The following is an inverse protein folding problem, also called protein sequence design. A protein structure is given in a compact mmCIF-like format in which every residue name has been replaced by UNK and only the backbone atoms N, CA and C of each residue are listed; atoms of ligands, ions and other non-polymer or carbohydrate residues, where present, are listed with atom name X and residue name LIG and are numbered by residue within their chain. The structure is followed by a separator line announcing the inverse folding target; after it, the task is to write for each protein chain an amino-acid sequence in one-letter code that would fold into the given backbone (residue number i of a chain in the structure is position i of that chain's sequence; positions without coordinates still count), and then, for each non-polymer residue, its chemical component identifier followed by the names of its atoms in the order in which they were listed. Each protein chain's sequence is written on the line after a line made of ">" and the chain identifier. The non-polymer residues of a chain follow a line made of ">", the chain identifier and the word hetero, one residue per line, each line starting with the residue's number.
data_IF_394044178322
#
_entry.id   IF_394044178322
#
_cell.length_a   1.000
_cell.length_b   1.000
_cell.length_c   1.000
_cell.angle_alpha   90.00
_cell.angle_beta   90.00
_cell.angle_gamma   90.00
#
_symmetry.space_group_name_H-M   'P 1'
#
loop_
_entity.id
_entity.type
_entity.pdbx_description
1 polymer ?
#
# COMPACT_ATOMS: atom_id res chain seq x y z
N UNK A 1 18.20 -29.22 -38.82
CA UNK A 1 17.36 -27.76 -39.56
C UNK A 1 16.52 -27.60 -37.81
N UNK A 2 17.54 -26.47 -37.11
CA UNK A 2 16.85 -25.06 -36.93
C UNK A 2 15.54 -24.77 -36.82
N UNK A 3 15.06 -24.33 -35.53
CA UNK A 3 14.89 -22.80 -35.17
C UNK A 3 13.82 -22.71 -35.91
N UNK A 4 12.59 -21.45 -35.28
CA UNK A 4 12.56 -20.89 -33.95
C UNK A 4 11.15 -20.08 -33.93
N UNK A 5 10.85 -19.38 -33.17
CA UNK A 5 10.29 -18.36 -32.06
C UNK A 5 8.84 -17.68 -33.39
N UNK A 6 8.34 -17.76 -32.02
CA UNK A 6 7.44 -16.09 -31.63
C UNK A 6 6.52 -15.72 -32.30
N UNK A 7 5.45 -15.47 -31.86
CA UNK A 7 4.83 -14.00 -31.67
C UNK A 7 3.83 -13.56 -31.03
N UNK A 8 3.72 -13.01 -30.08
CA UNK A 8 2.74 -11.95 -29.55
C UNK A 8 2.82 -11.29 -30.19
N UNK A 9 1.24 -10.71 -30.80
CA UNK A 9 0.54 -9.26 -30.40
C UNK A 9 -0.91 -9.08 -29.92
N UNK A 10 -0.92 -7.80 -29.63
CA UNK A 10 -1.70 -7.04 -28.94
C UNK A 10 -3.07 -6.46 -29.30
N UNK A 11 -4.01 -6.55 -28.49
CA UNK A 11 -4.86 -5.38 -28.71
C UNK A 11 -6.53 -6.00 -28.04
N UNK A 12 -7.13 -5.31 -26.81
CA UNK A 12 -6.91 -3.84 -26.39
C UNK A 12 -8.38 -3.51 -25.19
N UNK A 13 -8.05 -3.56 -24.25
CA UNK A 13 -8.82 -4.08 -22.68
C UNK A 13 -9.78 -2.30 -22.56
N UNK A 14 -9.10 -1.17 -23.01
CA UNK A 14 -9.16 0.15 -22.29
C UNK A 14 -10.36 0.57 -22.60
N UNK A 15 -10.72 0.43 -24.19
CA UNK A 15 -11.90 0.92 -25.18
C UNK A 15 -13.22 0.49 -24.39
N UNK A 16 -13.20 -0.99 -23.94
CA UNK A 16 -14.37 -1.53 -23.86
C UNK A 16 -15.28 -1.00 -22.70
N UNK A 17 -14.23 -0.80 -21.63
CA UNK A 17 -14.43 -0.55 -20.34
C UNK A 17 -15.24 1.12 -20.22
N UNK A 18 -14.40 1.83 -20.95
CA UNK A 18 -15.43 3.47 -21.26
C UNK A 18 -16.31 3.40 -22.27
N UNK A 19 -16.89 2.84 -22.99
CA UNK A 19 -18.27 2.53 -23.51
C UNK A 19 -18.80 2.03 -22.28
N UNK A 20 -18.70 1.13 -21.74
CA UNK A 20 -19.42 0.12 -20.77
C UNK A 20 -20.33 1.23 -20.00
N UNK A 21 -19.24 1.99 -19.61
CA UNK A 21 -19.48 2.74 -18.30
C UNK A 21 -20.33 4.01 -19.00
N UNK A 22 -20.60 4.49 -20.04
CA UNK A 22 -21.07 5.44 -21.51
C UNK A 22 -22.48 4.77 -21.09
N UNK A 23 -22.52 3.73 -21.26
CA UNK A 23 -24.11 3.07 -21.95
C UNK A 23 -25.01 2.59 -20.18
N UNK A 24 -24.17 2.59 -18.87
CA UNK A 24 -24.97 2.43 -17.86
C UNK A 24 -25.26 3.94 -17.45
N UNK A 25 -24.60 5.08 -17.64
CA UNK A 25 -25.38 6.34 -17.55
C UNK A 25 -26.16 6.44 -18.10
N UNK A 26 -26.47 6.19 -19.66
CA UNK A 26 -27.64 6.80 -20.01
C UNK A 26 -28.98 5.57 -19.93
N UNK A 27 -28.81 4.85 -19.28
CA UNK A 27 -29.78 3.56 -18.54
C UNK A 27 -30.40 4.17 -17.40
N UNK A 28 -30.46 5.12 -16.71
CA UNK A 28 -31.28 5.67 -15.26
C UNK A 28 -30.53 4.63 -14.39
N UNK A 29 -29.66 4.20 -14.11
CA UNK A 29 -29.07 2.90 -13.43
C UNK A 29 -28.90 3.54 -11.92
N UNK A 30 -29.74 3.33 -11.30
CA UNK A 30 -29.19 4.04 -9.97
C UNK A 30 -28.17 3.23 -9.19
N UNK A 31 -27.02 3.62 -8.93
CA UNK A 31 -25.90 3.76 -7.94
C UNK A 31 -26.72 3.58 -6.85
N UNK A 32 -27.41 4.02 -5.85
CA UNK A 32 -27.89 3.92 -4.69
C UNK A 32 -28.68 2.39 -4.57
N UNK A 33 -29.34 2.01 -5.39
CA UNK A 33 -29.93 0.79 -5.83
C UNK A 33 -29.14 -0.42 -5.81
N UNK A 34 -27.79 -0.59 -6.88
CA UNK A 34 -27.01 -1.40 -6.74
C UNK A 34 -26.01 -1.27 -5.28
N UNK A 35 -26.17 -0.34 -4.45
CA UNK A 35 -25.65 -0.09 -3.25
C UNK A 35 -26.46 -0.88 -2.18
N UNK A 36 -27.91 -0.56 -1.92
CA UNK A 36 -28.37 -1.30 -1.95
C UNK A 36 -28.61 -2.99 -1.51
N UNK A 37 -28.64 -3.55 -3.00
CA UNK A 37 -28.42 -5.06 -3.44
C UNK A 37 -27.37 -5.81 -2.51
N UNK A 38 -26.04 -5.04 -2.82
CA UNK A 38 -24.71 -5.40 -2.31
C UNK A 38 -24.83 -5.34 -0.75
N UNK A 39 -25.82 -4.44 -0.13
CA UNK A 39 -25.84 -4.14 1.40
C UNK A 39 -26.84 -5.61 2.06
N UNK A 40 -27.52 -6.34 1.35
CA UNK A 40 -27.87 -7.07 1.31
C UNK A 40 -27.75 -8.60 1.34
N UNK A 41 -27.03 -8.61 0.39
CA UNK A 41 -26.03 -9.72 -0.19
C UNK A 41 -24.63 -10.37 1.29
N UNK A 42 -25.05 -11.88 1.62
CA UNK A 42 -24.40 -12.34 2.50
C UNK A 42 -23.92 -13.43 1.65
N UNK A 43 -22.11 -13.51 1.36
CA UNK A 43 -21.68 -14.38 0.49
C UNK A 43 -21.44 -15.79 1.82
N UNK A 44 -21.62 -17.04 1.44
CA UNK A 44 -21.18 -18.33 2.15
C UNK A 44 -19.72 -18.21 2.11
N UNK A 45 -19.10 -18.85 3.20
CA UNK A 45 -17.73 -19.07 3.96
C UNK A 45 -18.63 -20.49 4.60
N UNK A 46 -17.58 -21.23 4.01
CA UNK A 46 -18.55 -22.76 4.91
C UNK A 46 -19.90 -22.97 5.23
N UNK A 47 -20.17 -23.12 6.33
CA UNK A 47 -21.79 -23.14 6.72
C UNK A 47 -22.61 -22.14 7.18
N UNK A 48 -21.45 -20.80 6.99
CA UNK A 48 -22.25 -19.81 7.93
C UNK A 48 -22.24 -18.42 6.52
N UNK A 49 -22.98 -17.60 6.53
CA UNK A 49 -23.56 -16.69 5.76
C UNK A 49 -23.10 -15.40 6.72
N UNK A 50 -22.21 -14.76 6.03
CA UNK A 50 -21.68 -13.32 6.84
C UNK A 50 -22.01 -12.31 5.74
N UNK A 51 -22.47 -11.23 6.24
CA UNK A 51 -22.75 -9.92 5.64
C UNK A 51 -21.26 -9.02 4.73
N UNK A 52 -21.70 -9.34 3.80
CA UNK A 52 -20.88 -8.64 2.34
C UNK A 52 -20.19 -6.84 2.87
N UNK A 53 -20.95 -6.29 3.29
CA UNK A 53 -20.33 -4.77 3.65
C UNK A 53 -18.94 -4.42 4.61
N UNK A 54 -19.16 -5.52 5.88
CA UNK A 54 -17.58 -5.51 6.55
C UNK A 54 -16.42 -5.61 5.76
N UNK A 55 -16.62 -6.85 5.01
CA UNK A 55 -15.65 -7.62 4.11
C UNK A 55 -14.98 -6.43 3.05
N UNK A 56 -16.13 -5.70 2.14
CA UNK A 56 -15.50 -4.96 1.28
C UNK A 56 -14.74 -3.61 1.71
N UNK A 57 -15.39 -2.82 2.72
CA UNK A 57 -15.01 -1.83 3.14
C UNK A 57 -13.27 -2.24 3.67
N UNK A 58 -12.84 -3.29 4.71
CA UNK A 58 -11.71 -3.65 5.18
C UNK A 58 -10.65 -3.93 3.92
N UNK A 59 -11.36 -4.69 2.77
CA UNK A 59 -10.61 -4.84 1.81
C UNK A 59 -9.97 -3.51 1.01
N UNK A 60 -10.79 -2.56 0.86
CA UNK A 60 -10.00 -1.37 0.71
C UNK A 60 -9.09 -0.68 1.23
N UNK A 61 -9.43 -0.72 2.67
CA UNK A 61 -8.22 -0.03 3.52
C UNK A 61 -6.92 -1.13 3.56
N UNK A 62 -6.88 -2.08 3.25
CA UNK A 62 -5.75 -2.63 3.40
C UNK A 62 -5.54 -2.71 1.92
N UNK A 63 -5.82 -2.39 0.62
CA UNK A 63 -5.69 -1.74 -0.54
C UNK A 63 -4.69 -0.78 0.03
N UNK A 64 -5.54 0.01 0.21
CA UNK A 64 -4.78 1.74 0.76
C UNK A 64 -3.51 1.73 1.26
N UNK A 65 -3.58 0.93 2.59
CA UNK A 65 -2.33 1.13 3.53
C UNK A 65 -1.31 0.07 2.56
N UNK A 66 -1.26 -0.77 2.10
CA UNK A 66 -0.35 -1.73 0.99
C UNK A 66 -0.01 -0.84 0.08
N UNK A 67 -0.56 -0.19 -0.67
CA UNK A 67 0.00 1.04 -1.53
C UNK A 67 0.90 1.85 -0.99
N UNK A 68 0.66 2.41 -0.09
CA UNK A 68 1.02 3.36 0.80
C UNK A 68 2.51 2.66 1.28
N UNK A 69 2.24 1.54 1.90
CA UNK A 69 4.13 0.87 2.63
C UNK A 69 4.55 0.69 1.50
N UNK A 70 4.54 0.09 0.52
CA UNK A 70 5.25 -0.47 -1.05
C UNK A 70 5.81 1.38 -1.39
N UNK A 71 4.54 1.75 -1.52
CA UNK A 71 5.20 3.32 -2.32
C UNK A 71 6.15 3.97 -0.85
N UNK A 72 6.24 3.82 0.05
CA UNK A 72 6.75 4.76 0.99
C UNK A 72 8.20 3.28 1.13
N UNK A 73 8.46 2.09 1.32
CA UNK A 73 9.24 1.26 0.94
C UNK A 73 10.39 1.47 -0.59
N UNK A 74 9.47 1.81 -1.40
CA UNK A 74 10.34 2.13 -3.02
C UNK A 74 11.09 3.73 -2.46
N UNK A 75 10.56 4.29 -1.95
CA UNK A 75 11.13 5.87 -1.77
C UNK A 75 12.40 5.52 -0.76
N UNK A 76 12.41 5.07 0.26
CA UNK A 76 13.69 4.37 0.64
C UNK A 76 14.49 3.61 0.28
N UNK A 77 14.20 2.46 -0.26
CA UNK A 77 15.24 1.83 -1.41
C UNK A 77 15.58 2.43 -2.41
N UNK A 78 15.37 3.47 -3.00
CA UNK A 78 15.90 4.17 -4.28
C UNK A 78 16.72 5.32 -3.99
N UNK A 79 16.27 6.00 -2.30
CA UNK A 79 16.79 7.53 -1.93
C UNK A 79 17.58 6.75 -0.66
N UNK A 80 18.26 5.66 -0.25
CA UNK A 80 18.70 5.58 1.56
C UNK A 80 19.72 4.37 0.68
N UNK A 81 18.91 2.91 0.04
CA UNK A 81 19.27 1.81 -0.01
C UNK A 81 20.34 1.71 -1.10
N UNK A 82 19.60 2.07 -2.04
CA UNK A 82 20.52 1.78 -3.73
C UNK A 82 21.71 2.62 -3.79
N UNK A 83 21.57 3.65 -3.60
CA UNK A 83 22.86 3.86 -4.11
C UNK A 83 24.36 3.81 -3.45
N UNK A 84 23.84 3.02 -1.85
CA UNK A 84 25.12 2.69 -1.50
C UNK A 84 24.50 1.96 -0.45
N UNK A 85 24.87 0.32 -0.51
CA UNK A 85 24.45 -0.70 0.69
C UNK A 85 24.57 -0.36 2.10
N UNK A 86 25.69 0.30 2.15
CA UNK A 86 25.96 0.23 3.74
C UNK A 86 25.24 1.94 4.17
N UNK A 87 24.39 2.34 3.53
CA UNK A 87 23.16 3.10 4.08
C UNK A 87 21.93 2.55 5.00
N UNK A 88 22.16 1.14 5.04
CA UNK A 88 21.08 -0.23 5.54
C UNK A 88 21.60 0.16 6.94
N UNK A 89 23.02 -0.24 7.45
CA UNK A 89 23.83 -0.04 8.86
C UNK A 89 24.12 1.34 9.44
N UNK A 90 23.96 2.58 8.63
CA UNK A 90 24.61 3.70 8.31
C UNK A 90 22.73 5.21 8.97
N UNK A 91 21.86 4.03 8.05
CA UNK A 91 21.07 5.21 8.23
C UNK A 91 19.63 4.57 8.68
N UNK A 92 19.77 3.39 8.43
CA UNK A 92 18.21 2.68 9.17
C UNK A 92 19.01 2.00 10.95
N UNK A 93 18.19 2.04 11.85
CA UNK A 93 17.91 1.73 13.01
C UNK A 93 18.80 0.17 13.36
N UNK A 94 20.18 -0.08 13.99
CA UNK A 94 20.35 -2.08 14.22
C UNK A 94 19.38 -1.95 14.92
N UNK A 95 18.31 -1.71 15.71
CA UNK A 95 16.98 -2.59 16.41
C UNK A 95 16.08 -2.69 15.43
N UNK A 96 15.76 -2.10 14.13
CA UNK A 96 15.10 -2.30 13.48
C UNK A 96 15.32 -3.24 12.50
N UNK A 97 16.71 -3.50 11.76
CA UNK A 97 17.34 -4.19 10.98
C UNK A 97 17.86 -5.60 11.96
N UNK A 98 17.63 -5.68 13.17
CA UNK A 98 17.47 -6.79 13.54
C UNK A 98 16.04 -7.70 13.93
N UNK A 99 15.45 -6.50 14.28
CA UNK A 99 14.36 -7.12 14.07
C UNK A 99 13.64 -7.81 12.26
N UNK A 100 14.53 -7.22 11.33
CA UNK A 100 14.06 -7.37 9.77
C UNK A 100 14.91 -8.84 9.57
N UNK A 101 16.13 -9.19 9.85
CA UNK A 101 17.03 -10.13 10.19
C UNK A 101 16.09 -11.24 10.80
N UNK A 102 15.49 -11.26 11.78
CA UNK A 102 14.89 -12.29 12.41
C UNK A 102 13.76 -12.78 11.83
N UNK A 103 12.72 -11.59 10.70
CA UNK A 103 11.44 -11.75 10.22
C UNK A 103 12.13 -12.81 9.10
N UNK A 104 13.24 -11.73 8.23
CA UNK A 104 13.45 -13.04 7.30
C UNK A 104 14.35 -14.29 7.72
N UNK A 105 14.55 -14.66 8.24
CA UNK A 105 15.28 -15.79 8.93
C UNK A 105 14.65 -16.74 9.24
N UNK A 106 13.48 -16.20 9.92
CA UNK A 106 12.11 -17.15 10.42
C UNK A 106 10.96 -17.72 8.98
N UNK A 107 10.78 -16.53 7.68
CA UNK A 107 10.59 -16.98 6.66
C UNK A 107 10.90 -17.71 5.70
N UNK A 108 12.53 -17.78 5.58
CA UNK A 108 13.47 -18.78 5.30
C UNK A 108 13.84 -20.11 5.64
N UNK A 109 13.67 -20.42 6.89
CA UNK A 109 12.97 -21.73 7.46
C UNK A 109 12.21 -22.35 7.30
N UNK A 110 10.49 -22.03 6.08
CA UNK A 110 9.75 -22.06 6.32
C UNK A 110 9.68 -22.85 5.01
N UNK A 111 9.65 -24.19 4.35
CA UNK A 111 9.66 -24.83 3.31
C UNK A 111 8.32 -24.54 2.40
N UNK A 112 7.44 -23.82 2.86
CA UNK A 112 6.19 -23.85 2.10
C UNK A 112 6.17 -22.46 1.64
N UNK A 113 6.94 -21.26 1.83
CA UNK A 113 7.32 -20.10 1.79
C UNK A 113 8.36 -20.02 0.12
N UNK A 114 7.67 -19.93 -0.71
CA UNK A 114 8.90 -19.18 -1.91
C UNK A 114 8.66 -17.77 -2.34
N UNK A 115 9.88 -16.84 -2.08
CA UNK A 115 10.37 -15.67 -2.12
C UNK A 115 11.61 -15.38 -1.86
N UNK A 116 12.07 -14.34 -2.92
CA UNK A 116 13.50 -14.09 -2.44
C UNK A 116 13.20 -12.15 -2.36
N UNK A 117 12.58 -11.70 -1.01
CA UNK A 117 12.69 -10.37 -0.83
C UNK A 117 14.22 -9.55 -0.11
N UNK A 118 14.14 -8.49 -0.16
CA UNK A 118 14.56 -7.84 -0.11
C UNK A 118 14.53 -7.55 1.79
N UNK A 119 16.03 -7.01 1.93
CA UNK A 119 15.73 -7.24 3.84
C UNK A 119 14.97 -5.93 4.04
N UNK A 120 14.38 -4.81 3.51
CA UNK A 120 13.44 -3.73 3.39
C UNK A 120 12.12 -4.37 3.45
N UNK A 121 11.66 -5.17 2.64
CA UNK A 121 10.61 -5.91 2.37
C UNK A 121 9.67 -6.09 3.95
N UNK A 122 10.79 -6.48 4.71
CA UNK A 122 10.66 -7.48 5.82
C UNK A 122 9.62 -6.04 7.06
N UNK A 123 9.89 -4.86 6.18
CA UNK A 123 10.02 -3.59 7.49
C UNK A 123 8.12 -3.68 7.44
N UNK A 124 7.60 -3.13 8.72
CA UNK A 124 6.07 -3.28 8.61
C UNK A 124 6.02 -1.18 8.98
N UNK A 125 4.52 -0.73 8.84
CA UNK A 125 3.94 0.57 8.79
C UNK A 125 5.32 1.90 9.49
N UNK A 126 5.11 0.87 11.19
CA UNK A 126 5.90 1.67 12.36
C UNK A 126 7.48 2.43 12.02
N UNK A 127 8.42 1.12 11.39
CA UNK A 127 9.37 1.03 10.94
C UNK A 127 9.80 1.98 9.65
N UNK A 128 8.79 2.35 8.51
CA UNK A 128 8.62 3.38 7.76
C UNK A 128 8.71 4.39 8.19
N UNK A 129 7.59 4.77 9.10
CA UNK A 129 7.14 6.07 10.01
C UNK A 129 8.51 6.77 10.71
N UNK A 130 9.29 5.54 11.39
CA UNK A 130 10.81 5.58 11.97
C UNK A 130 11.58 6.04 11.18
N UNK A 131 11.97 5.85 9.67
CA UNK A 131 12.85 5.80 9.17
C UNK A 131 12.64 7.75 8.42
N UNK A 132 11.43 8.22 8.32
CA UNK A 132 10.91 9.56 8.02
C UNK A 132 11.41 10.30 9.65
N UNK A 133 11.11 10.18 10.44
CA UNK A 133 10.78 10.93 11.27
C UNK A 133 12.16 11.15 12.01
N UNK A 134 13.35 10.29 11.37
CA UNK A 134 14.34 10.86 12.16
C UNK A 134 15.35 12.42 11.82
N UNK A 135 14.96 13.09 10.74
CA UNK A 135 15.35 14.05 10.51
C UNK A 135 16.42 14.03 9.80
N UNK A 136 17.61 13.40 10.27
CA UNK A 136 18.61 13.32 9.09
C UNK A 136 18.89 12.65 7.93
N UNK A 137 17.31 11.82 7.57
CA UNK A 137 17.45 11.66 6.38
C UNK A 137 16.65 12.16 5.24
N UNK A 138 15.83 13.56 5.89
CA UNK A 138 15.57 14.54 5.05
C UNK A 138 16.42 14.84 3.97
N UNK A 139 17.61 15.30 4.25
CA UNK A 139 19.04 15.71 3.56
C UNK A 139 18.74 15.01 2.17
N UNK A 140 18.58 13.35 2.08
CA UNK A 140 18.64 12.21 0.70
C UNK A 140 17.35 12.20 0.14
N UNK A 141 16.18 13.56 0.60
CA UNK A 141 15.08 13.71 0.05
C UNK A 141 14.92 15.11 -0.52
N UNK A 142 15.63 16.12 -0.03
CA UNK A 142 15.59 17.46 0.30
C UNK A 142 15.65 17.95 -1.91
N UNK A 143 16.31 17.19 -2.46
CA UNK A 143 15.95 17.41 -4.09
C UNK A 143 14.54 17.03 -4.54
N UNK A 144 13.86 16.25 -3.95
CA UNK A 144 12.12 15.57 -4.34
C UNK A 144 10.97 16.37 -3.54
N UNK A 145 11.37 16.80 -2.44
CA UNK A 145 10.22 16.97 -1.24
C UNK A 145 11.32 18.56 -0.33
N UNK A 146 10.56 19.39 -0.26
CA UNK A 146 10.52 20.98 0.62
C UNK A 146 10.16 20.23 1.78
N UNK A 147 10.88 21.22 3.07
CA UNK A 147 11.52 20.71 4.60
C UNK A 147 9.92 21.19 5.02
N UNK A 148 8.80 21.87 4.67
CA UNK A 148 7.42 21.95 5.13
C UNK A 148 6.45 21.14 4.39
N UNK A 149 6.67 20.72 3.48
CA UNK A 149 6.13 18.79 2.81
C UNK A 149 6.45 17.55 3.47
N UNK A 150 7.73 17.78 3.87
CA UNK A 150 8.51 16.53 4.83
C UNK A 150 7.82 16.38 6.05
N UNK A 151 7.47 17.34 6.42
CA UNK A 151 6.58 17.69 7.79
C UNK A 151 5.25 17.07 8.19
N UNK A 152 4.66 17.80 7.27
CA UNK A 152 3.49 17.60 6.94
C UNK A 152 3.01 15.74 6.53
N UNK A 153 4.03 14.83 5.48
CA UNK A 153 4.07 13.72 5.39
C UNK A 153 4.20 12.55 6.73
N UNK A 154 5.39 13.31 7.59
CA UNK A 154 5.39 12.84 9.04
C UNK A 154 4.13 12.84 10.28
N UNK A 155 3.73 14.07 9.91
CA UNK A 155 2.24 14.70 10.20
C UNK A 155 1.47 13.10 9.89
N UNK A 156 1.01 13.06 8.95
CA UNK A 156 0.03 12.20 8.15
C UNK A 156 0.65 10.86 8.60
N UNK A 157 1.98 10.16 8.94
CA UNK A 157 2.16 8.96 9.30
C UNK A 157 1.67 8.65 10.56
N UNK A 158 1.83 9.83 11.54
CA UNK A 158 1.48 9.67 12.85
C UNK A 158 0.40 9.06 12.77
N UNK A 159 -0.70 10.39 12.04
CA UNK A 159 -2.38 10.28 12.39
C UNK A 159 -2.94 8.62 11.71
N UNK A 160 -1.89 8.05 11.06
CA UNK A 160 -1.86 6.82 10.10
C UNK A 160 -1.76 5.73 11.18
N UNK A 161 -1.17 5.77 12.17
CA UNK A 161 -0.71 4.75 12.68
C UNK A 161 -1.81 4.45 13.29
N UNK A 162 -3.09 4.71 14.31
CA UNK A 162 -4.16 4.09 15.05
C UNK A 162 -4.59 3.10 14.42
N UNK A 163 -5.64 3.98 12.51
CA UNK A 163 -5.97 3.68 11.77
C UNK A 163 -5.34 2.20 10.92
N UNK A 164 -4.03 1.82 11.12
CA UNK A 164 -2.91 1.09 10.59
C UNK A 164 -3.06 0.08 11.64
N UNK A 165 -3.23 0.40 13.27
CA UNK A 165 -3.29 -0.75 14.07
C UNK A 165 -4.79 -1.35 13.92
N UNK A 166 -5.86 -0.96 13.39
CA UNK A 166 -7.41 -1.50 13.60
C UNK A 166 -6.91 -2.28 11.96
N UNK A 167 -6.45 -1.83 11.11
CA UNK A 167 -6.42 -2.45 9.75
C UNK A 167 -5.85 -4.48 10.26
N UNK A 168 -4.41 -3.99 10.98
CA UNK A 168 -4.05 -5.11 11.22
C UNK A 168 -4.40 -6.21 11.95
N UNK A 169 -5.24 -5.71 12.98
CA UNK A 169 -6.21 -7.02 13.95
C UNK A 169 -7.53 -7.27 13.14
N UNK A 170 -7.95 -6.88 11.75
CA UNK A 170 -8.76 -6.96 10.68
C UNK A 170 -10.12 -5.95 11.57
N UNK A 171 -10.27 -4.87 12.56
CA UNK A 171 -11.07 -4.59 12.90
C UNK A 171 -11.98 -3.72 11.87
N UNK A 172 -13.07 -3.35 11.62
CA UNK A 172 -13.63 -2.53 10.93
C UNK A 172 -13.24 -1.31 11.34
N UNK A 173 -12.95 -0.30 10.12
CA UNK A 173 -12.75 0.99 10.15
C UNK A 173 -14.15 1.80 10.22
N UNK A 174 -14.53 3.21 10.67
CA UNK A 174 -15.51 3.81 10.70
C UNK A 174 -15.32 4.68 9.12
N UNK A 175 -16.24 5.07 8.49
CA UNK A 175 -16.19 5.73 7.90
C UNK A 175 -15.41 7.30 7.58
N UNK A 176 -15.11 7.95 8.68
CA UNK A 176 -14.54 8.84 8.81
C UNK A 176 -13.05 8.12 8.82
N UNK A 177 -12.46 6.95 9.59
CA UNK A 177 -11.14 6.82 9.22
C UNK A 177 -11.08 5.90 7.93
N UNK A 178 -11.68 5.70 7.44
CA UNK A 178 -11.67 5.18 5.71
C UNK A 178 -11.35 6.70 4.73
N UNK A 179 -12.30 7.29 5.11
CA UNK A 179 -12.25 8.75 4.15
C UNK A 179 -10.52 9.18 4.89
N UNK A 180 -10.22 9.32 5.66
CA UNK A 180 -8.94 9.61 6.73
C UNK A 180 -7.90 8.95 5.79
N UNK A 181 -7.95 7.49 5.38
CA UNK A 181 -6.89 6.78 5.53
C UNK A 181 -6.56 7.04 3.68
N UNK A 182 -7.77 7.09 3.00
CA UNK A 182 -7.32 7.52 1.87
C UNK A 182 -6.80 9.00 1.19
N UNK A 183 -7.40 10.27 1.95
CA UNK A 183 -6.82 11.49 1.44
C UNK A 183 -5.71 11.63 2.34
N UNK A 184 -5.06 11.02 3.63
CA UNK A 184 -3.97 11.17 4.17
C UNK A 184 -2.86 10.19 3.19
N UNK A 185 -3.07 9.33 2.28
CA UNK A 185 -2.44 8.35 1.63
C UNK A 185 -2.31 9.33 0.26
N UNK A 186 -2.97 10.02 -0.32
CA UNK A 186 -3.15 10.84 -1.83
C UNK A 186 -2.28 12.06 -0.91
N UNK A 187 -2.35 12.79 -0.27
CA UNK A 187 -1.79 14.08 0.70
C UNK A 187 -0.13 13.90 0.58
N UNK A 188 0.37 12.77 0.88
CA UNK A 188 1.68 11.95 1.38
C UNK A 188 2.32 12.05 -0.08
N UNK A 189 1.59 11.31 -0.95
CA UNK A 189 1.56 10.78 -2.45
C UNK A 189 2.26 12.70 -3.36
N UNK A 190 1.08 13.39 -3.22
CA UNK A 190 1.19 14.26 -3.65
C UNK A 190 2.69 15.85 -3.13
N UNK A 191 2.80 15.15 -1.50
CA UNK A 191 4.57 16.14 -1.21
C UNK A 191 5.12 15.92 -1.69
N UNK A 192 5.42 14.63 -2.71
CA UNK A 192 6.88 13.97 -3.35
C UNK A 192 6.92 14.08 -4.75
N UNK A 193 5.14 14.95 -5.62
CA UNK A 193 4.77 14.80 -6.69
C UNK A 193 5.26 16.56 -7.30
N UNK A 194 5.01 17.18 -6.79
CA UNK A 194 5.46 18.94 -6.82
C UNK A 194 7.13 19.34 -6.80
N UNK A 195 7.29 19.40 -7.95
CA UNK A 195 8.59 20.10 -8.49
C UNK A 195 7.77 21.32 -9.38
#
# INVERSE_FOLDING_TARGET
>A
MKEASESLESSKPVTDIAKAITRIQSAGFDLHKLQSEINKAKVNYGNQLIPVQGNVFNIKAYESLYVLERYLRTLINVRIIEPNKSNLENKIRPEMLKEWKSRKEEEEKNPVIDGNYELIDYSDFTDLKRIFEKGRNYKLFEDIINQEHFKVVISKLHELDPIRKKIAHSRSLSKKEMSRLVLYTEDIRNCFKHQ
#
